data_IF_769821048806
#
_entry.id   IF_769821048806
#
_cell.length_a   1.000
_cell.length_b   1.000
_cell.length_c   1.000
_cell.angle_alpha   90.00
_cell.angle_beta   90.00
_cell.angle_gamma   90.00
#
_symmetry.space_group_name_H-M   'P 1'
#
loop_
_entity.id
_entity.type
_entity.pdbx_description
1 polymer ?
#
# COMPACT_ATOMS: atom_id res chain seq x y z
N UNK A 1 6.98 26.53 -26.43
CA UNK A 1 6.11 25.96 -25.51
C UNK A 1 4.95 26.31 -26.00
N UNK A 2 3.93 25.12 -25.97
CA UNK A 2 2.30 24.95 -26.20
C UNK A 2 2.10 24.75 -24.81
N UNK A 3 0.87 25.65 -24.32
CA UNK A 3 0.46 24.88 -23.58
C UNK A 3 -1.01 24.33 -23.48
N UNK A 4 -1.07 23.21 -23.26
CA UNK A 4 -2.36 22.63 -23.52
C UNK A 4 -3.70 23.02 -22.53
N UNK A 5 -4.34 24.52 -22.94
CA UNK A 5 -5.42 25.00 -22.13
C UNK A 5 -6.44 23.86 -21.36
N UNK A 6 -6.82 23.67 -20.10
CA UNK A 6 -8.17 22.99 -19.50
C UNK A 6 -9.29 22.70 -20.35
N UNK A 7 -8.97 21.33 -20.79
CA UNK A 7 -10.10 21.02 -21.48
C UNK A 7 -11.12 20.50 -20.26
N UNK A 8 -11.89 20.63 -20.23
CA UNK A 8 -13.31 20.43 -19.19
C UNK A 8 -13.88 19.09 -20.98
N UNK A 9 -13.39 17.90 -20.72
CA UNK A 9 -14.15 16.95 -21.30
C UNK A 9 -15.13 16.29 -20.65
N UNK A 10 -16.23 16.48 -21.60
CA UNK A 10 -17.67 15.98 -21.05
C UNK A 10 -18.67 15.45 -22.25
N UNK A 11 -18.73 14.10 -21.97
CA UNK A 11 -19.29 13.56 -22.91
C UNK A 11 -20.91 13.00 -21.64
N UNK A 12 -21.81 13.36 -21.58
CA UNK A 12 -22.86 12.93 -21.22
C UNK A 12 -23.55 13.32 -19.93
N UNK A 13 -22.70 14.89 -19.23
CA UNK A 13 -23.59 15.39 -18.06
C UNK A 13 -22.56 15.03 -16.79
N UNK A 14 -21.23 14.05 -16.73
CA UNK A 14 -20.27 14.10 -15.57
C UNK A 14 -19.49 14.86 -16.43
N UNK A 15 -18.75 15.58 -15.42
CA UNK A 15 -17.31 16.01 -15.25
C UNK A 15 -16.29 15.67 -15.25
N UNK A 16 -15.28 14.87 -16.38
CA UNK A 16 -14.12 14.14 -15.96
C UNK A 16 -13.06 15.00 -15.25
N UNK A 17 -13.36 16.27 -14.43
CA UNK A 17 -12.08 16.46 -13.88
C UNK A 17 -11.54 17.69 -15.35
N UNK A 18 -10.17 18.24 -14.26
CA UNK A 18 -9.35 19.00 -15.09
C UNK A 18 -8.50 18.64 -15.28
N UNK A 19 -7.80 19.03 -16.64
CA UNK A 19 -6.42 18.41 -17.42
C UNK A 19 -5.79 19.75 -17.54
N UNK A 20 -4.91 19.62 -16.94
CA UNK A 20 -3.58 20.93 -17.35
C UNK A 20 -2.39 20.36 -17.87
N UNK A 21 -1.30 20.94 -18.25
CA UNK A 21 0.11 20.57 -18.16
C UNK A 21 0.59 21.36 -19.32
N UNK A 22 2.37 21.93 -19.03
CA UNK A 22 3.13 22.33 -19.83
C UNK A 22 4.16 21.50 -20.55
N UNK A 23 3.80 20.87 -21.78
CA UNK A 23 4.16 20.14 -22.53
C UNK A 23 5.41 21.41 -23.61
N UNK A 24 7.17 20.20 -23.76
CA UNK A 24 8.02 20.93 -24.75
C UNK A 24 8.23 19.53 -25.51
N UNK A 25 8.93 19.68 -26.53
CA UNK A 25 9.34 19.05 -27.45
C UNK A 25 10.96 19.52 -27.87
N UNK A 26 11.91 18.95 -27.51
CA UNK A 26 13.57 18.96 -27.84
C UNK A 26 13.90 17.59 -28.49
N UNK A 27 14.13 17.27 -29.63
CA UNK A 27 14.95 16.44 -30.76
C UNK A 27 13.71 15.33 -30.44
N UNK A 28 14.60 14.39 -29.60
CA UNK A 28 13.35 13.11 -29.15
C UNK A 28 12.85 13.27 -27.97
N UNK A 29 13.17 14.65 -27.35
CA UNK A 29 12.61 14.21 -25.79
C UNK A 29 11.32 15.09 -25.35
N UNK A 30 10.10 14.67 -24.89
CA UNK A 30 9.37 15.09 -24.38
C UNK A 30 9.47 16.21 -22.95
N UNK A 31 9.30 16.60 -22.55
CA UNK A 31 9.28 17.16 -21.02
C UNK A 31 7.61 17.99 -20.99
N UNK A 32 7.33 16.86 -19.84
CA UNK A 32 5.97 17.38 -18.89
C UNK A 32 6.42 18.24 -17.52
N UNK A 33 5.94 19.44 -17.45
CA UNK A 33 6.08 20.30 -16.38
C UNK A 33 4.53 20.53 -15.80
N UNK A 34 4.33 21.46 -14.55
CA UNK A 34 2.88 21.53 -13.92
C UNK A 34 1.86 20.46 -14.60
N UNK A 35 1.88 19.35 -14.59
CA UNK A 35 0.83 18.17 -15.06
C UNK A 35 0.21 18.37 -13.93
N UNK A 36 -1.19 18.27 -14.02
CA UNK A 36 -2.54 18.29 -13.30
C UNK A 36 -3.27 17.49 -13.81
N UNK A 37 -3.78 16.19 -13.08
CA UNK A 37 -5.00 15.61 -13.72
C UNK A 37 -6.06 15.63 -12.02
N UNK A 38 -7.07 16.72 -11.91
CA UNK A 38 -8.19 16.44 -10.87
C UNK A 38 -9.25 16.02 -11.23
N UNK A 39 -9.50 14.95 -11.30
CA UNK A 39 -11.19 14.32 -11.24
C UNK A 39 -12.28 14.56 -10.28
N UNK A 40 -11.62 15.14 -9.46
CA UNK A 40 -13.12 15.36 -7.85
C UNK A 40 -12.70 14.88 -7.12
N UNK A 41 -12.36 13.30 -7.67
CA UNK A 41 -12.11 11.99 -6.31
C UNK A 41 -10.40 11.99 -6.68
N UNK A 42 -9.69 12.26 -7.20
CA UNK A 42 -8.71 12.48 -6.89
C UNK A 42 -7.78 13.74 -7.40
N UNK A 43 -6.67 14.06 -7.28
CA UNK A 43 -5.78 14.92 -7.81
C UNK A 43 -4.16 14.45 -7.76
N UNK A 44 -3.53 14.43 -9.02
CA UNK A 44 -2.59 14.02 -9.38
C UNK A 44 -1.85 15.09 -9.98
N UNK A 45 -0.77 15.29 -9.45
CA UNK A 45 0.58 15.48 -10.13
C UNK A 45 1.33 15.19 -11.07
N UNK A 46 2.26 15.42 -11.96
CA UNK A 46 3.01 15.07 -12.86
C UNK A 46 4.07 15.97 -12.97
N UNK A 47 5.84 15.66 -12.88
CA UNK A 47 6.57 16.18 -13.69
C UNK A 47 7.06 14.96 -14.51
N UNK A 48 7.31 14.88 -16.02
CA UNK A 48 7.93 14.08 -16.47
C UNK A 48 8.87 13.90 -17.57
N UNK A 49 9.75 13.30 -17.98
CA UNK A 49 10.86 13.25 -19.17
C UNK A 49 10.22 12.06 -19.83
N UNK A 50 9.84 12.08 -21.02
CA UNK A 50 10.21 11.17 -21.85
C UNK A 50 11.19 10.94 -23.01
N UNK A 51 12.64 10.34 -23.15
CA UNK A 51 13.35 10.03 -24.06
C UNK A 51 12.99 8.86 -25.24
N UNK A 52 12.32 9.34 -26.40
CA UNK A 52 11.71 8.65 -27.44
C UNK A 52 13.33 8.05 -28.67
N UNK A 53 14.29 7.67 -27.79
CA UNK A 53 15.33 6.92 -28.83
C UNK A 53 15.03 5.66 -29.05
N UNK A 54 14.93 5.28 -30.58
CA UNK A 54 14.67 4.43 -31.01
C UNK A 54 15.66 3.12 -30.15
N UNK A 55 14.77 1.82 -29.79
CA UNK A 55 15.71 0.96 -29.10
C UNK A 55 16.25 1.34 -27.28
N UNK A 56 16.28 2.48 -27.03
CA UNK A 56 16.31 3.28 -25.67
C UNK A 56 15.38 4.11 -24.88
N UNK A 57 14.29 4.03 -25.30
CA UNK A 57 12.71 4.73 -25.15
C UNK A 57 13.24 4.60 -23.53
N UNK A 58 12.91 5.79 -22.43
CA UNK A 58 12.59 5.70 -21.59
C UNK A 58 11.98 6.67 -21.18
N UNK A 59 10.77 6.32 -20.37
CA UNK A 59 10.23 7.67 -19.06
C UNK A 59 10.66 7.36 -17.70
N UNK A 60 10.33 8.56 -17.36
CA UNK A 60 10.62 9.17 -15.78
C UNK A 60 9.41 9.99 -15.20
N UNK A 61 8.66 9.61 -14.55
CA UNK A 61 7.52 10.23 -14.34
C UNK A 61 7.64 10.55 -12.42
N UNK A 62 7.69 11.87 -12.04
CA UNK A 62 7.46 11.83 -10.48
C UNK A 62 6.09 13.06 -9.88
N UNK A 63 5.90 12.68 -8.95
CA UNK A 63 4.62 13.75 -8.50
C UNK A 63 3.37 13.42 -7.45
N UNK A 64 2.42 13.72 -7.02
CA UNK A 64 1.86 13.13 -6.16
C UNK A 64 0.50 13.18 -6.33
N UNK A 65 -0.15 11.87 -6.04
CA UNK A 65 -1.48 11.43 -6.07
C UNK A 65 -1.99 11.32 -4.33
N UNK A 66 -3.45 12.31 -4.45
CA UNK A 66 -3.94 12.28 -3.60
C UNK A 66 -5.81 12.65 -3.62
N UNK A 67 -5.98 12.35 -2.65
CA UNK A 67 -7.55 12.08 -2.42
C UNK A 67 -8.27 12.03 -0.82
N UNK A 68 -9.53 12.41 -1.11
CA UNK A 68 -9.96 12.28 0.09
C UNK A 68 -10.83 10.59 0.53
N UNK A 69 -11.16 9.85 -0.68
CA UNK A 69 -11.87 8.65 -0.23
C UNK A 69 -11.13 7.74 -1.48
N UNK A 70 -10.06 6.63 -0.96
CA UNK A 70 -9.42 6.08 -2.33
C UNK A 70 -10.18 5.00 -2.69
N UNK A 71 -11.28 4.40 -2.50
CA UNK A 71 -12.62 3.60 -2.62
C UNK A 71 -13.27 4.37 -3.63
N UNK A 72 -13.85 5.68 -3.82
CA UNK A 72 -14.26 6.33 -4.74
C UNK A 72 -13.03 6.74 -5.93
N UNK A 73 -12.14 7.58 -5.39
CA UNK A 73 -11.09 6.78 -6.56
C UNK A 73 -10.62 6.21 -7.49
N UNK A 74 -10.33 5.09 -6.72
CA UNK A 74 -10.07 3.73 -7.16
C UNK A 74 -11.33 3.33 -8.39
N UNK A 75 -12.64 3.64 -7.84
CA UNK A 75 -14.04 3.14 -8.79
C UNK A 75 -13.63 3.93 -10.01
N UNK A 76 -13.19 4.53 -9.76
CA UNK A 76 -13.30 5.89 -11.16
C UNK A 76 -12.45 5.17 -12.22
N UNK A 77 -11.14 4.73 -11.75
CA UNK A 77 -10.15 4.25 -12.66
C UNK A 77 -10.56 2.97 -12.69
N UNK A 78 -11.78 2.34 -12.23
CA UNK A 78 -12.04 0.85 -12.38
C UNK A 78 -11.06 0.07 -11.55
N UNK A 79 -10.36 0.11 -10.28
CA UNK A 79 -10.06 -0.25 -9.59
C UNK A 79 -10.36 -0.99 -8.51
N UNK A 80 -10.79 -2.38 -7.92
CA UNK A 80 -11.13 -2.72 -6.85
C UNK A 80 -10.28 -2.57 -5.67
N UNK A 81 -10.54 -2.35 -4.61
CA UNK A 81 -9.70 -1.99 -3.40
C UNK A 81 -10.57 -2.47 -2.00
N UNK A 82 -9.80 -3.17 -1.15
CA UNK A 82 -10.64 -3.67 0.32
C UNK A 82 -10.17 -2.50 1.54
N UNK A 83 -9.93 -1.12 0.71
CA UNK A 83 -9.33 -0.26 1.75
C UNK A 83 -10.65 0.79 1.09
N UNK A 84 -11.31 1.05 2.14
CA UNK A 84 -12.37 2.12 2.29
C UNK A 84 -12.42 3.06 3.18
N UNK A 85 -12.88 4.44 2.64
CA UNK A 85 -13.37 5.88 3.16
C UNK A 85 -11.83 6.47 3.36
N UNK A 86 -10.33 5.86 3.29
CA UNK A 86 -9.75 6.73 3.86
C UNK A 86 -9.00 7.69 2.84
N UNK A 87 -8.27 8.84 3.47
CA UNK A 87 -7.99 9.60 2.57
C UNK A 87 -6.81 9.22 2.10
N UNK A 88 -6.11 9.86 1.18
CA UNK A 88 -4.61 9.43 0.91
C UNK A 88 -3.81 10.15 -0.02
N UNK A 89 -2.77 9.56 0.30
CA UNK A 89 -1.17 10.78 -0.12
C UNK A 89 0.01 9.87 -0.75
N UNK A 90 0.15 10.15 -2.08
CA UNK A 90 1.26 8.71 -2.49
C UNK A 90 2.10 9.82 -3.05
N UNK A 91 3.35 9.99 -2.54
CA UNK A 91 4.21 10.93 -3.31
C UNK A 91 5.29 9.60 -4.24
N UNK A 92 5.04 9.73 -5.61
CA UNK A 92 6.26 8.81 -6.47
C UNK A 92 7.07 9.13 -7.39
N UNK A 93 8.13 8.96 -7.88
CA UNK A 93 9.41 8.40 -8.49
C UNK A 93 9.40 7.49 -9.09
N UNK A 94 8.59 7.49 -10.23
CA UNK A 94 8.90 5.99 -10.99
C UNK A 94 9.48 5.92 -12.91
N UNK A 95 10.45 5.23 -13.48
CA UNK A 95 11.29 4.97 -14.39
C UNK A 95 11.15 3.97 -14.92
N UNK A 96 10.74 3.73 -16.53
CA UNK A 96 10.54 2.12 -17.14
C UNK A 96 11.42 2.89 -18.80
N UNK A 97 11.35 1.49 -18.87
CA UNK A 97 11.68 1.75 -20.60
C UNK A 97 10.77 1.52 -21.97
N UNK A 98 9.98 2.55 -21.59
CA UNK A 98 8.93 2.36 -22.78
C UNK A 98 7.92 3.78 -22.76
N UNK A 99 6.82 3.77 -23.66
CA UNK A 99 6.50 5.09 -23.54
C UNK A 99 5.42 5.17 -22.71
N UNK A 100 5.16 6.87 -22.10
CA UNK A 100 4.44 7.24 -21.02
C UNK A 100 3.01 6.57 -20.68
N UNK A 101 2.49 6.12 -21.62
CA UNK A 101 1.08 5.43 -21.40
C UNK A 101 0.62 4.06 -21.46
N UNK A 102 2.49 3.31 -21.57
CA UNK A 102 2.49 1.67 -21.51
C UNK A 102 3.61 1.68 -20.46
N UNK A 103 3.57 1.22 -19.35
CA UNK A 103 4.24 1.16 -18.00
C UNK A 103 4.96 -0.55 -18.81
N UNK A 104 6.06 -0.38 -18.81
CA UNK A 104 6.96 -1.68 -18.56
C UNK A 104 6.95 -2.09 -17.41
N UNK A 105 6.22 -3.09 -16.31
CA UNK A 105 6.87 -3.11 -15.11
C UNK A 105 8.10 -4.01 -14.63
N UNK A 106 8.69 -4.67 -16.14
CA UNK A 106 9.75 -5.61 -15.98
C UNK A 106 10.81 -4.63 -16.12
N UNK A 107 10.43 -3.18 -16.28
CA UNK A 107 11.64 -2.71 -16.27
C UNK A 107 11.12 -1.02 -15.25
N UNK A 108 10.44 -1.10 -14.86
CA UNK A 108 9.95 -0.28 -13.37
C UNK A 108 11.12 -0.27 -12.84
N UNK A 109 11.80 0.52 -12.11
CA UNK A 109 12.74 1.73 -10.78
C UNK A 109 11.41 2.42 -10.42
N UNK A 110 11.78 2.90 -9.02
CA UNK A 110 11.92 3.96 -8.37
C UNK A 110 10.90 3.84 -7.12
N UNK A 111 10.83 4.84 -6.73
CA UNK A 111 9.90 5.01 -5.10
C UNK A 111 8.88 5.58 -5.19
N UNK A 112 8.13 4.57 -3.83
CA UNK A 112 6.61 5.19 -3.50
C UNK A 112 6.61 5.73 -2.15
N UNK A 113 5.80 6.72 -1.43
CA UNK A 113 5.78 7.06 -0.23
C UNK A 113 4.29 6.98 0.04
N UNK A 114 3.74 6.33 0.76
CA UNK A 114 2.03 6.37 0.77
C UNK A 114 1.88 6.50 2.07
N UNK A 115 0.87 7.16 2.12
CA UNK A 115 0.22 7.57 3.98
C UNK A 115 -1.51 7.45 3.79
N UNK A 116 -2.00 6.99 4.26
CA UNK A 116 -3.49 6.45 3.98
C UNK A 116 -3.93 7.28 5.50
N UNK A 117 -5.27 7.97 5.90
CA UNK A 117 -5.81 8.61 7.01
C UNK A 117 -6.41 7.63 7.51
N UNK A 118 -7.37 8.08 8.04
CA UNK A 118 -8.21 6.89 8.90
C UNK A 118 -9.46 6.02 7.88
N UNK A 119 -9.59 4.87 8.30
CA UNK A 119 -10.16 4.01 6.91
C UNK A 119 -10.58 2.44 7.54
N UNK A 120 -11.20 1.96 6.89
CA UNK A 120 -11.31 0.64 7.12
C UNK A 120 -10.87 -0.29 5.91
N UNK A 121 -10.13 -1.09 6.85
CA UNK A 121 -10.27 -2.35 5.47
C UNK A 121 -11.21 -4.03 5.90
N UNK A 122 -12.18 -3.81 4.39
CA UNK A 122 -13.04 -4.51 4.54
C UNK A 122 -12.80 -5.75 3.78
N UNK A 123 -13.49 -6.75 3.73
CA UNK A 123 -13.12 -8.31 2.98
C UNK A 123 -14.30 -7.65 1.80
N UNK A 124 -13.70 -7.80 0.64
CA UNK A 124 -14.17 -7.41 -0.88
C UNK A 124 -15.19 -8.82 -0.92
N UNK A 125 -16.43 -8.11 -0.51
CA UNK A 125 -17.73 -8.83 -0.65
C UNK A 125 -18.01 -9.75 -2.24
N UNK A 126 -17.51 -10.95 -2.11
CA UNK A 126 -17.85 -11.54 -3.14
C UNK A 126 -18.92 -11.56 -3.67
N UNK A 127 -19.33 -9.90 -4.55
CA UNK A 127 -20.78 -9.64 -5.22
C UNK A 127 -20.39 -9.68 -6.35
N UNK A 128 -21.29 -10.38 -7.58
CA UNK A 128 -20.67 -10.00 -9.07
C UNK A 128 -20.47 -8.48 -9.57
N UNK A 129 -19.75 -8.39 -10.01
CA UNK A 129 -19.08 -7.36 -10.74
C UNK A 129 -17.81 -7.04 -10.57
N UNK A 130 -16.94 -7.17 -11.98
CA UNK A 130 -15.44 -6.65 -12.34
C UNK A 130 -14.64 -7.25 -11.86
N UNK A 131 -14.45 -8.51 -12.33
CA UNK A 131 -12.89 -9.26 -12.57
C UNK A 131 -12.22 -8.31 -13.39
N UNK A 132 -10.67 -7.70 -12.73
CA UNK A 132 -9.89 -7.53 -13.51
C UNK A 132 -8.71 -6.78 -12.85
N UNK A 133 -8.09 -6.00 -11.07
CA UNK A 133 -7.41 -5.98 -10.62
C UNK A 133 -7.66 -6.65 -9.01
N UNK A 134 -7.52 -8.14 -8.38
CA UNK A 134 -7.75 -8.60 -7.52
C UNK A 134 -6.36 -8.45 -6.59
N UNK A 135 -5.73 -7.07 -5.66
CA UNK A 135 -5.21 -7.25 -4.92
C UNK A 135 -5.02 -7.79 -3.38
N UNK A 136 -4.86 -9.44 -3.00
CA UNK A 136 -5.89 -10.23 -2.43
C UNK A 136 -4.80 -10.52 -1.43
N UNK A 137 -3.77 -9.64 -0.77
CA UNK A 137 -3.05 -10.62 0.32
C UNK A 137 -3.64 -10.17 1.88
N UNK A 138 -4.21 -8.88 1.77
CA UNK A 138 -5.17 -8.80 3.39
C UNK A 138 -6.27 -9.46 3.87
N UNK A 139 -7.08 -9.91 2.40
CA UNK A 139 -8.25 -10.67 2.64
C UNK A 139 -8.19 -11.90 3.11
N UNK A 140 -7.53 -12.49 2.88
CA UNK A 140 -6.86 -13.93 3.67
C UNK A 140 -6.32 -13.90 4.94
N UNK A 141 -5.83 -12.95 5.64
CA UNK A 141 -5.25 -12.18 6.85
C UNK A 141 -6.14 -12.18 7.75
N UNK A 142 -7.47 -11.12 7.20
CA UNK A 142 -8.67 -10.86 7.58
C UNK A 142 -9.45 -12.42 8.06
N UNK A 143 -9.49 -13.35 6.80
CA UNK A 143 -10.36 -14.23 7.58
C UNK A 143 -9.73 -14.86 8.55
N UNK A 144 -8.38 -15.08 8.62
CA UNK A 144 -7.03 -15.97 9.65
C UNK A 144 -7.79 -15.50 11.09
N UNK A 145 -7.25 -13.77 11.13
CA UNK A 145 -7.72 -13.42 12.60
C UNK A 145 -9.15 -13.26 13.13
N UNK A 146 -10.12 -13.11 12.01
CA UNK A 146 -11.76 -13.62 12.25
C UNK A 146 -11.90 -15.28 12.98
N UNK A 147 -10.88 -16.01 12.35
CA UNK A 147 -10.88 -16.89 12.68
C UNK A 147 -10.70 -17.70 14.45
N UNK A 148 -9.35 -16.65 14.35
CA UNK A 148 -8.51 -16.96 15.70
C UNK A 148 -9.03 -15.94 17.16
N UNK A 149 -9.75 -15.03 16.46
CA UNK A 149 -10.33 -14.05 17.52
C UNK A 149 -11.81 -13.43 17.18
N UNK A 150 -13.09 -14.52 16.67
CA UNK A 150 -14.06 -14.06 16.76
C UNK A 150 -15.03 -13.11 17.69
N UNK A 151 -14.65 -12.91 18.25
CA UNK A 151 -15.22 -12.20 19.43
C UNK A 151 -14.58 -10.67 19.66
N UNK A 152 -13.52 -10.14 18.87
CA UNK A 152 -13.06 -8.95 19.12
C UNK A 152 -13.03 -8.13 17.29
N UNK A 153 -13.11 -9.21 16.32
CA UNK A 153 -13.19 -8.24 14.75
C UNK A 153 -14.68 -8.15 14.26
N UNK A 154 -14.82 -7.03 14.09
CA UNK A 154 -15.66 -6.44 13.53
C UNK A 154 -15.81 -7.23 11.70
N UNK A 155 -17.59 -6.86 10.89
CA UNK A 155 -17.11 -6.95 9.80
C UNK A 155 -16.24 -6.38 8.39
N UNK A 156 -15.53 -5.31 9.57
CA UNK A 156 -13.91 -4.59 9.07
C UNK A 156 -13.05 -4.87 10.06
N UNK A 157 -12.05 -4.55 9.22
CA UNK A 157 -10.64 -3.83 10.53
C UNK A 157 -10.54 -2.39 10.64
N UNK A 158 -10.50 -1.91 11.55
CA UNK A 158 -10.92 -0.24 11.36
C UNK A 158 -9.07 0.24 11.61
N UNK A 159 -8.49 1.43 11.49
CA UNK A 159 -7.51 2.06 11.16
C UNK A 159 -7.29 3.94 11.25
N UNK A 160 -6.66 4.33 12.03
CA UNK A 160 -6.44 5.76 12.21
C UNK A 160 -4.87 6.08 10.77
N UNK A 161 -4.37 5.22 10.70
CA UNK A 161 -3.27 5.44 9.33
C UNK A 161 -2.57 4.37 8.85
N UNK A 162 -2.15 4.01 7.41
CA UNK A 162 -0.81 3.37 6.89
C UNK A 162 -0.35 4.50 6.50
N UNK A 163 1.23 3.59 6.49
CA UNK A 163 2.11 4.28 6.14
C UNK A 163 3.12 3.22 5.73
N UNK A 164 3.85 3.90 4.33
CA UNK A 164 4.57 2.82 3.67
C UNK A 164 5.62 3.73 2.47
N UNK A 165 6.53 2.97 2.66
CA UNK A 165 7.93 3.38 2.11
C UNK A 165 8.26 2.25 1.01
N UNK A 166 7.94 2.51 -0.20
CA UNK A 166 8.68 1.28 -1.30
C UNK A 166 9.33 1.78 -2.29
N UNK A 167 10.02 1.09 -2.11
CA UNK A 167 11.35 0.98 -3.08
C UNK A 167 11.02 -0.48 -4.53
N UNK A 168 11.35 0.12 -5.93
CA UNK A 168 11.15 -0.91 -7.25
C UNK A 168 12.17 -0.92 -7.40
N UNK A 169 12.83 -2.21 -8.16
CA UNK A 169 13.99 -2.72 -8.45
C UNK A 169 13.35 -3.65 -9.47
N UNK A 170 13.75 -3.42 -10.94
CA UNK A 170 13.47 -4.70 -12.23
C UNK A 170 11.71 -5.34 -11.72
N UNK A 171 10.47 -4.85 -11.63
CA UNK A 171 9.47 -5.23 -11.25
C UNK A 171 9.11 -5.55 -9.96
N UNK A 172 9.94 -5.56 -9.47
CA UNK A 172 10.12 -6.18 -7.88
C UNK A 172 9.91 -5.01 -7.03
N UNK A 173 8.83 -5.01 -6.18
CA UNK A 173 8.97 -3.75 -5.12
C UNK A 173 9.11 -4.47 -4.00
N UNK A 174 9.62 -3.65 -2.95
CA UNK A 174 10.19 -3.72 -1.48
C UNK A 174 10.10 -2.73 -0.76
N UNK A 175 9.36 -3.44 0.38
CA UNK A 175 9.36 -2.80 1.66
C UNK A 175 9.57 -3.21 2.92
N UNK A 176 10.09 -2.23 4.34
CA UNK A 176 10.44 -2.72 5.44
C UNK A 176 9.53 -1.63 6.28
N UNK A 177 9.19 -0.91 6.07
CA UNK A 177 8.54 0.26 6.94
C UNK A 177 7.21 0.49 6.45
N UNK A 178 6.36 -1.24 6.35
CA UNK A 178 4.99 -0.71 6.01
C UNK A 178 3.99 -0.85 7.94
N UNK A 179 3.63 0.28 8.44
CA UNK A 179 2.42 0.30 9.34
C UNK A 179 1.43 0.47 9.06
N UNK A 180 0.38 0.01 9.62
CA UNK A 180 -0.88 -0.11 9.68
C UNK A 180 -1.67 0.18 11.26
N UNK A 181 -1.90 1.73 11.87
CA UNK A 181 -1.96 1.86 13.16
C UNK A 181 -3.36 1.34 13.27
N UNK A 182 -3.98 0.68 13.66
CA UNK A 182 -5.33 -0.09 13.70
C UNK A 182 -6.02 -0.08 14.94
N UNK A 183 -7.25 0.27 15.15
CA UNK A 183 -8.16 -0.19 16.36
C UNK A 183 -7.90 -0.98 16.81
N UNK A 184 -8.22 -2.35 16.36
CA UNK A 184 -8.27 -3.80 16.97
C UNK A 184 -6.36 -4.26 17.37
N UNK A 185 -5.88 -4.16 16.02
CA UNK A 185 -3.91 -4.06 16.09
C UNK A 185 -3.13 -3.42 15.60
N UNK A 186 -2.03 -2.82 15.52
CA UNK A 186 -1.15 -2.67 14.97
C UNK A 186 -0.47 -3.87 14.34
N UNK A 187 -0.45 -3.32 12.76
CA UNK A 187 0.45 -4.38 11.78
C UNK A 187 1.44 -3.56 11.73
N UNK A 188 2.43 -4.35 11.36
CA UNK A 188 3.72 -4.38 10.82
C UNK A 188 4.14 -5.01 9.36
N UNK A 189 4.32 -4.78 8.63
CA UNK A 189 4.75 -5.56 7.23
C UNK A 189 6.33 -4.87 6.53
N UNK A 190 6.75 -5.95 6.13
CA UNK A 190 7.95 -6.13 5.16
C UNK A 190 7.95 -6.99 4.34
N UNK A 191 8.52 -7.21 3.21
CA UNK A 191 8.76 -7.94 2.36
C UNK A 191 8.81 -7.53 0.73
N UNK A 192 8.37 -7.96 0.07
CA UNK A 192 8.44 -7.91 -1.66
C UNK A 192 7.25 -8.69 -2.24
N UNK A 193 6.82 -7.47 -3.36
CA UNK A 193 5.87 -8.11 -5.21
C UNK A 193 6.78 -8.48 -5.95
N UNK A 194 6.91 -9.04 -6.43
CA UNK A 194 7.34 -9.25 -7.87
C UNK A 194 5.89 -8.87 -8.44
N UNK A 195 6.02 -7.91 -9.52
CA UNK A 195 4.99 -7.22 -10.03
C UNK A 195 4.68 -7.52 -11.25
N UNK A 196 5.48 -8.38 -11.93
CA UNK A 196 5.98 -9.09 -13.40
C UNK A 196 5.14 -10.41 -13.10
N UNK A 197 5.80 -11.51 -11.90
CA UNK A 197 5.41 -12.44 -11.89
C UNK A 197 3.81 -12.60 -10.92
N UNK A 198 3.28 -11.20 -10.53
CA UNK A 198 2.29 -11.18 -9.55
C UNK A 198 2.12 -11.91 -8.29
N UNK A 199 3.94 -12.25 -7.57
CA UNK A 199 3.87 -13.03 -6.72
C UNK A 199 4.32 -11.96 -5.47
N UNK A 200 3.27 -12.32 -4.12
CA UNK A 200 3.65 -11.98 -2.73
C UNK A 200 4.65 -12.78 -1.62
N UNK A 201 5.97 -12.38 -1.42
CA UNK A 201 6.33 -12.56 0.03
C UNK A 201 6.47 -11.53 1.34
N UNK A 202 5.40 -11.50 1.70
CA UNK A 202 5.73 -10.84 3.36
C UNK A 202 5.37 -11.34 4.58
N UNK A 203 6.40 -10.21 5.22
CA UNK A 203 5.90 -10.64 6.54
C UNK A 203 5.17 -9.62 7.30
N UNK A 204 4.46 -10.87 7.94
CA UNK A 204 3.33 -9.44 9.05
C UNK A 204 4.16 -9.68 10.42
N UNK A 205 3.86 -8.84 10.96
CA UNK A 205 3.59 -8.74 12.52
C UNK A 205 2.24 -8.29 13.34
N UNK A 206 1.74 -8.91 14.08
CA UNK A 206 0.38 -8.59 13.81
C UNK A 206 0.16 -8.50 15.24
N UNK A 207 0.17 -6.85 16.77
CA UNK A 207 0.15 -6.83 17.54
C UNK A 207 -1.57 -6.35 18.21
N UNK A 208 -2.42 -7.49 19.01
CA UNK A 208 -3.37 -6.56 18.79
C UNK A 208 -2.99 -5.76 20.01
N UNK A 209 -4.75 -4.59 20.16
CA UNK A 209 -4.31 -3.59 21.23
C UNK A 209 -4.80 -4.43 22.17
N UNK A 210 -3.93 -4.77 23.36
CA UNK A 210 -4.02 -4.95 24.48
C UNK A 210 -3.97 -3.87 25.50
N UNK A 211 -4.61 -3.61 26.45
CA UNK A 211 -4.75 -2.34 27.19
C UNK A 211 -3.39 -2.18 28.22
N UNK A 212 -2.04 -2.71 27.73
CA UNK A 212 -0.86 -2.62 28.11
C UNK A 212 0.15 -1.77 28.36
N UNK A 213 -0.06 -1.06 28.75
CA UNK A 213 1.01 -0.32 29.67
C UNK A 213 1.93 1.09 28.19
N UNK A 214 1.98 2.18 27.95
CA UNK A 214 2.32 3.07 26.97
C UNK A 214 3.68 3.19 26.91
N UNK A 215 5.11 2.21 27.65
CA UNK A 215 6.18 2.21 27.31
C UNK A 215 6.65 1.19 25.65
N UNK A 216 5.75 0.02 25.50
CA UNK A 216 5.55 -0.59 24.18
C UNK A 216 5.18 -0.41 23.38
N UNK A 217 4.00 0.48 23.00
CA UNK A 217 3.27 0.93 21.63
C UNK A 217 4.22 2.45 21.50
N UNK A 218 5.21 3.03 22.47
CA UNK A 218 6.13 4.03 21.93
C UNK A 218 7.21 3.72 21.16
N UNK A 219 7.87 2.20 21.41
CA UNK A 219 8.84 1.70 20.63
C UNK A 219 8.69 0.96 19.16
N UNK A 220 7.42 0.16 19.58
CA UNK A 220 6.47 -0.09 18.00
C UNK A 220 6.14 0.59 16.85
N UNK A 221 5.32 1.61 17.72
CA UNK A 221 5.24 2.86 16.65
C UNK A 221 6.22 3.81 16.13
N UNK A 222 7.17 3.63 16.75
CA UNK A 222 8.84 4.25 16.16
C UNK A 222 9.06 3.21 15.18
N UNK A 223 9.45 2.18 15.52
CA UNK A 223 10.18 0.97 14.37
C UNK A 223 9.59 -0.15 14.79
N UNK A 224 8.53 -1.25 14.45
CA UNK A 224 8.30 -1.86 14.77
C UNK A 224 9.18 -3.54 14.92
N UNK A 225 10.32 -3.63 14.45
CA UNK A 225 11.68 -4.72 14.27
C UNK A 225 12.12 -4.26 15.64
N UNK A 226 12.43 -2.91 15.53
CA UNK A 226 13.43 -2.52 17.22
C UNK A 226 12.17 -2.48 18.33
N UNK A 227 11.14 -2.16 18.38
CA UNK A 227 9.68 -2.06 19.08
C UNK A 227 9.89 -3.62 19.63
N UNK A 228 9.47 -4.30 18.13
CA UNK A 228 9.82 -6.08 18.91
C UNK A 228 10.85 -6.53 19.45
N UNK A 229 12.04 -6.16 19.17
CA UNK A 229 13.24 -6.15 19.79
C UNK A 229 13.63 -6.05 20.96
N UNK A 230 13.17 -4.32 21.25
CA UNK A 230 13.30 -3.78 22.68
C UNK A 230 12.17 -4.84 23.63
N UNK A 231 10.74 -5.55 23.38
CA UNK A 231 9.49 -5.85 23.59
C UNK A 231 10.27 -7.03 24.23
N UNK A 232 11.34 -7.69 23.17
CA UNK A 232 11.99 -9.43 23.24
C UNK A 232 12.94 -9.04 24.57
N UNK A 233 13.78 -7.66 24.47
CA UNK A 233 14.73 -8.04 25.41
C UNK A 233 14.51 -7.09 27.26
N UNK A 234 13.16 -7.04 27.04
CA UNK A 234 12.95 -6.28 28.56
C UNK A 234 12.20 -8.05 29.55
N UNK A 235 13.03 -8.33 30.22
CA UNK A 235 12.83 -9.19 31.27
C UNK A 235 11.72 -8.95 32.04
N UNK A 236 11.68 -7.54 32.42
CA UNK A 236 10.46 -7.32 33.57
C UNK A 236 9.50 -7.10 33.82
N UNK A 237 8.85 -7.51 32.50
CA UNK A 237 7.41 -7.45 32.11
C UNK A 237 6.78 -8.97 32.38
N UNK A 238 7.65 -9.92 33.07
CA UNK A 238 7.70 -11.36 32.79
C UNK A 238 5.78 -11.51 33.32
N UNK A 239 4.96 -11.16 33.94
CA UNK A 239 3.64 -11.64 34.05
C UNK A 239 2.59 -11.47 32.77
N UNK A 240 3.13 -10.30 31.82
CA UNK A 240 2.34 -9.97 31.37
C UNK A 240 2.83 -10.47 29.80
N UNK A 241 3.79 -10.61 29.46
CA UNK A 241 3.94 -11.87 28.94
C UNK A 241 3.22 -13.18 28.16
N UNK A 242 2.45 -13.83 29.17
CA UNK A 242 1.66 -14.61 28.84
C UNK A 242 0.04 -14.03 28.65
N UNK A 243 -0.35 -13.20 27.97
CA UNK A 243 -0.92 -12.99 27.44
C UNK A 243 -1.15 -12.36 26.34
N UNK A 244 0.11 -11.12 25.99
CA UNK A 244 0.51 -10.61 24.61
C UNK A 244 0.97 -11.77 23.79
N UNK A 245 -0.50 -12.58 22.83
CA UNK A 245 0.54 -13.10 21.37
C UNK A 245 0.20 -12.25 20.21
N UNK A 246 2.07 -11.97 20.35
CA UNK A 246 2.57 -11.31 18.77
C UNK A 246 2.26 -12.53 17.85
N UNK A 247 1.49 -12.24 17.01
CA UNK A 247 1.28 -13.15 15.46
C UNK A 247 2.02 -12.65 14.56
N UNK A 248 2.62 -13.80 14.03
CA UNK A 248 3.35 -13.42 13.04
C UNK A 248 3.31 -14.69 11.82
N UNK A 249 3.00 -13.88 10.39
CA UNK A 249 2.42 -14.26 9.36
C UNK A 249 3.37 -14.33 8.41
N UNK A 250 3.16 -15.01 7.63
CA UNK A 250 4.18 -14.98 6.15
C UNK A 250 3.10 -15.19 5.11
N UNK A 251 2.64 -14.29 4.17
CA UNK A 251 1.75 -13.71 3.17
C UNK A 251 2.57 -14.32 2.14
N UNK A 252 2.15 -15.33 1.22
CA UNK A 252 2.99 -15.41 -0.19
C UNK A 252 2.27 -16.22 -1.33
N UNK A 253 2.64 -15.95 -2.62
CA UNK A 253 1.94 -16.65 -3.46
C UNK A 253 1.37 -15.85 -4.13
N UNK A 254 0.23 -16.16 -5.18
CA UNK A 254 0.19 -15.05 -6.42
C UNK A 254 -0.98 -14.19 -5.40
N UNK A 255 -0.88 -12.68 -6.04
CA UNK A 255 -1.19 -11.56 -5.49
C UNK A 255 -2.83 -11.65 -5.29
N UNK A 256 -3.83 -12.76 -6.36
CA UNK A 256 -4.75 -12.40 -6.23
C UNK A 256 -5.10 -13.86 -5.68
N UNK A 257 -4.54 -14.58 -4.90
CA UNK A 257 -4.68 -15.92 -4.27
C UNK A 257 -3.49 -16.04 -3.07
N UNK A 258 -3.40 -15.38 -2.75
CA UNK A 258 -1.96 -15.39 -1.41
C UNK A 258 -2.13 -16.74 -0.30
N UNK A 259 -1.17 -17.54 0.23
CA UNK A 259 -1.49 -18.58 1.66
C UNK A 259 -0.81 -17.52 2.33
N UNK A 260 -1.53 -17.95 3.52
CA UNK A 260 -1.37 -17.06 4.34
C UNK A 260 -0.59 -18.05 5.98
N UNK A 261 0.65 -18.38 6.19
CA UNK A 261 1.11 -19.31 7.05
C UNK A 261 1.66 -19.06 8.39
N UNK A 262 1.40 -18.83 9.55
CA UNK A 262 1.50 -18.56 10.32
C UNK A 262 3.24 -18.92 11.13
N UNK A 263 3.81 -18.30 11.05
CA UNK A 263 5.23 -18.61 11.40
C UNK A 263 5.65 -19.31 12.45
N UNK A 264 5.39 -19.01 13.60
CA UNK A 264 5.87 -19.17 14.70
C UNK A 264 4.53 -18.67 16.00
N UNK A 265 3.59 -19.60 16.48
CA UNK A 265 3.29 -19.54 18.37
C UNK A 265 4.65 -20.02 19.02
N UNK A 266 5.41 -18.97 20.01
CA UNK A 266 6.19 -19.32 20.48
C UNK A 266 5.65 -20.25 21.94
N UNK A 267 5.89 -21.25 21.92
CA UNK A 267 4.95 -22.42 23.06
C UNK A 267 5.77 -21.75 24.35
N UNK A 268 5.08 -21.80 25.02
CA UNK A 268 5.73 -22.04 26.94
C UNK A 268 6.91 -22.68 26.88
N UNK A 269 7.90 -22.03 26.94
CA UNK A 269 8.60 -22.90 27.89
C UNK A 269 8.57 -23.11 28.75
N UNK A 270 8.06 -24.36 29.40
CA UNK A 270 7.97 -25.09 30.71
C UNK A 270 9.25 -25.06 31.78
N UNK A 271 9.22 -24.40 32.63
CA UNK A 271 9.88 -24.32 33.62
C UNK A 271 10.08 -26.04 34.36
N UNK A 272 10.49 -27.07 33.91
CA UNK A 272 10.79 -27.93 35.10
C UNK A 272 10.92 -27.48 36.55
N UNK A 273 10.24 -27.62 37.43
CA UNK A 273 10.65 -27.90 39.00
C UNK A 273 11.62 -28.25 39.09
#
# INVERSE_FOLDING_TARGET
MCSCAALNAGCGGQKYGRIDGDVAIQGNTLTLSNGLLDTGFSRLTAEGVWVNTPGSERTSLKGKLRGHKIDAAAGFFGVSTPIRNASFNVDYDLHWRNLPWQPDEASLNGILRTRLGKGEITELSTGHAGQLLRLLSFDALLRKLRFDFSDTFSDGFYFDSIRSTAWIKDGVMHTDDTLVDGLEADIAMKGSVNLVRRELDIEAVVAPEISATVGVAAAFAVNPIVGAAVFAASKVLGPLWSKVSILRYRITGPVDKPQINEVLRQPRKESQQ
#
